data_IF_728400080013
#
_entry.id   IF_728400080013
#
_cell.length_a   1.000
_cell.length_b   1.000
_cell.length_c   1.000
_cell.angle_alpha   90.00
_cell.angle_beta   90.00
_cell.angle_gamma   90.00
#
_symmetry.space_group_name_H-M   'P 1'
#
loop_
_entity.id
_entity.type
_entity.pdbx_description
1 polymer ?
#
# COMPACT_ATOMS: atom_id res chain seq x y z
N UNK A 1 -8.62 -4.73 8.04
CA UNK A 1 -8.69 -4.26 6.47
C UNK A 1 -9.53 -4.63 5.78
N UNK A 2 -10.03 -4.19 4.51
CA UNK A 2 -10.71 -4.80 3.89
C UNK A 2 -10.29 -5.36 2.26
N UNK A 3 -10.96 -6.30 1.83
CA UNK A 3 -10.28 -7.18 0.74
C UNK A 3 -9.85 -6.55 -0.61
N UNK A 4 -9.98 -4.93 -0.49
CA UNK A 4 -9.67 -3.96 -1.47
C UNK A 4 -8.36 -3.41 -1.50
N UNK A 5 -7.90 -3.68 -0.22
CA UNK A 5 -6.61 -3.24 0.61
C UNK A 5 -5.17 -4.27 0.15
N UNK A 6 -6.03 -5.46 -0.17
CA UNK A 6 -4.96 -6.75 -0.62
C UNK A 6 -5.00 -6.85 -2.07
N UNK A 7 -5.59 -5.82 -2.66
CA UNK A 7 -5.44 -6.04 -4.42
C UNK A 7 -4.34 -5.06 -4.91
N UNK A 8 -4.37 -3.97 -3.82
CA UNK A 8 -3.96 -2.68 -4.06
C UNK A 8 -1.89 -2.47 -3.74
N UNK A 9 -1.13 -3.76 -4.67
CA UNK A 9 0.24 -3.73 -4.31
C UNK A 9 0.59 -2.48 -4.68
N UNK A 10 0.16 -1.68 -5.27
CA UNK A 10 0.71 -0.41 -5.72
C UNK A 10 0.84 0.54 -5.20
N UNK A 11 1.21 1.25 -5.13
CA UNK A 11 1.28 2.88 -4.20
C UNK A 11 1.98 3.91 -5.28
N UNK A 12 1.53 5.46 -4.28
CA UNK A 12 2.30 6.40 -4.87
C UNK A 12 3.21 6.72 -3.04
N UNK A 13 4.12 7.41 -2.86
CA UNK A 13 4.72 7.82 -1.93
C UNK A 13 5.20 9.02 -2.29
N UNK A 14 4.98 9.84 -0.96
CA UNK A 14 5.55 11.27 -1.29
C UNK A 14 6.47 11.48 0.19
N UNK A 15 7.26 12.15 -0.09
CA UNK A 15 8.88 12.54 0.50
C UNK A 15 8.15 13.88 1.32
N UNK A 16 8.07 13.88 3.03
CA UNK A 16 8.18 15.18 3.79
C UNK A 16 9.48 16.13 3.79
N UNK A 17 9.20 16.77 4.00
CA UNK A 17 10.42 17.56 4.86
C UNK A 17 11.11 17.06 5.66
N UNK A 18 11.03 16.03 6.64
CA UNK A 18 11.38 15.19 7.89
C UNK A 18 12.10 14.15 7.01
N UNK A 19 12.60 14.20 5.58
CA UNK A 19 12.84 12.67 4.76
C UNK A 19 12.38 11.51 5.23
N UNK A 20 11.04 11.77 5.45
CA UNK A 20 10.59 10.43 5.82
C UNK A 20 9.14 10.26 4.61
N UNK A 21 9.29 9.02 4.02
CA UNK A 21 7.99 8.72 3.10
C UNK A 21 6.97 8.74 3.62
N UNK A 22 5.59 8.71 2.81
CA UNK A 22 4.15 8.31 3.46
C UNK A 22 3.27 7.91 2.13
N UNK A 23 2.74 6.86 2.46
CA UNK A 23 1.74 6.64 1.05
C UNK A 23 0.53 7.76 1.32
N UNK A 24 0.29 7.98 0.07
CA UNK A 24 -0.70 9.12 -0.11
C UNK A 24 -2.30 8.82 -1.31
N UNK A 25 -1.42 7.68 -2.14
CA UNK A 25 -2.63 7.08 -2.83
C UNK A 25 -2.33 5.31 -2.79
N UNK A 26 -2.83 4.27 -2.79
CA UNK A 26 -3.00 2.94 -3.22
C UNK A 26 -3.61 2.45 -5.01
N UNK A 27 -3.16 2.02 -5.74
CA UNK A 27 -3.59 1.65 -6.63
C UNK A 27 -3.61 0.29 -7.12
N UNK A 28 -4.45 -0.17 -7.87
CA UNK A 28 -4.19 -1.99 -8.09
C UNK A 28 -3.52 -2.27 -9.02
N UNK A 29 -3.37 -1.73 -10.05
CA UNK A 29 -1.94 -1.62 -11.15
C UNK A 29 -0.91 -1.10 -11.21
N UNK A 30 -0.11 -0.94 -11.36
CA UNK A 30 1.38 -0.13 -11.84
C UNK A 30 0.99 1.18 -12.86
N UNK A 31 0.20 0.79 -13.84
CA UNK A 31 -0.28 1.60 -14.82
C UNK A 31 -1.06 3.06 -14.44
N UNK A 32 -2.08 2.45 -13.28
CA UNK A 32 -3.06 3.54 -12.62
C UNK A 32 -1.66 4.18 -11.83
N UNK A 33 -1.15 3.55 -10.79
CA UNK A 33 -0.32 4.33 -10.35
C UNK A 33 0.97 5.39 -10.94
N UNK A 34 1.15 5.37 -12.62
CA UNK A 34 2.29 6.16 -13.32
C UNK A 34 1.31 6.90 -13.58
N UNK A 35 -0.13 6.91 -14.10
CA UNK A 35 -0.71 8.08 -14.59
C UNK A 35 -1.04 8.69 -13.65
N UNK A 36 -1.58 8.09 -12.43
CA UNK A 36 -1.93 9.69 -11.17
C UNK A 36 -0.49 10.17 -10.63
N UNK A 37 0.54 9.38 -10.82
CA UNK A 37 2.15 10.14 -10.86
C UNK A 37 2.32 10.74 -11.04
N UNK A 38 1.96 10.68 -12.66
CA UNK A 38 2.44 11.57 -13.99
C UNK A 38 1.42 12.98 -13.53
N UNK A 39 0.32 12.87 -13.44
CA UNK A 39 -0.69 14.29 -12.84
C UNK A 39 -0.17 15.17 -12.02
N UNK A 40 0.09 14.18 -10.35
CA UNK A 40 1.01 14.81 -9.42
C UNK A 40 2.25 15.36 -9.65
N UNK A 41 2.94 14.75 -10.53
CA UNK A 41 3.92 15.66 -10.99
C UNK A 41 4.17 17.27 -11.95
N UNK A 42 3.13 16.91 -12.06
CA UNK A 42 2.69 18.31 -13.25
C UNK A 42 1.74 18.96 -12.27
N UNK A 43 1.35 18.83 -11.56
CA UNK A 43 0.30 19.86 -10.66
C UNK A 43 1.05 20.07 -9.24
N UNK A 44 2.21 19.74 -8.85
CA UNK A 44 2.89 19.94 -7.56
C UNK A 44 4.40 19.31 -7.95
N UNK A 45 5.33 20.53 -9.07
CA UNK A 45 5.91 19.53 -9.06
C UNK A 45 7.14 19.94 -7.93
N UNK A 46 7.50 20.98 -7.19
CA UNK A 46 7.99 20.53 -6.13
C UNK A 46 7.94 19.80 -4.96
N UNK A 47 6.67 19.03 -4.92
CA UNK A 47 7.17 17.98 -4.19
C UNK A 47 7.59 16.70 -4.62
N UNK A 48 8.24 15.65 -4.01
CA UNK A 48 9.05 14.96 -4.47
C UNK A 48 8.01 13.42 -4.23
N UNK A 49 7.44 12.73 -5.49
CA UNK A 49 6.88 11.50 -5.22
C UNK A 49 7.21 10.21 -6.09
N UNK A 50 7.24 9.08 -5.69
CA UNK A 50 7.56 7.68 -6.37
C UNK A 50 6.61 6.77 -6.81
N UNK A 51 6.34 5.96 -7.47
CA UNK A 51 5.83 4.74 -7.78
C UNK A 51 6.34 3.81 -7.14
N UNK A 52 5.45 2.96 -5.98
CA UNK A 52 6.23 1.94 -5.26
C UNK A 52 5.66 0.74 -5.25
N UNK A 53 6.21 -0.20 -5.01
CA UNK A 53 5.55 -1.75 -4.65
C UNK A 53 5.23 -1.80 -3.09
N UNK A 54 3.62 -1.39 -2.50
CA UNK A 54 3.86 -1.38 -1.45
C UNK A 54 3.37 -2.98 -0.58
N UNK A 55 4.09 -3.90 -0.05
CA UNK A 55 4.03 -5.30 0.60
C UNK A 55 3.20 -5.17 2.00
N UNK A 56 3.20 -4.07 2.33
CA UNK A 56 2.37 -4.10 3.49
C UNK A 56 0.51 -4.52 3.02
N UNK A 57 0.31 -5.10 2.00
CA UNK A 57 -1.10 -5.53 1.67
C UNK A 57 -0.71 -7.33 2.18
N UNK A 58 0.25 -7.65 1.50
CA UNK A 58 0.86 -9.07 1.89
C UNK A 58 1.74 -9.27 3.11
N UNK A 59 2.05 -8.18 3.96
CA UNK A 59 2.15 -8.52 5.63
C UNK A 59 1.45 -8.41 6.37
N UNK A 60 0.43 -7.96 5.70
CA UNK A 60 -1.20 -7.72 6.35
C UNK A 60 -2.23 -9.40 6.38
N UNK A 61 -1.64 -10.16 5.05
CA UNK A 61 -1.88 -11.33 4.93
C UNK A 61 -1.45 -12.30 5.18
N UNK A 62 -0.14 -12.26 5.59
CA UNK A 62 0.24 -13.39 6.65
C UNK A 62 -0.01 -13.19 7.94
N UNK A 63 0.14 -12.04 8.32
CA UNK A 63 -0.52 -11.23 9.80
C UNK A 63 -2.25 -11.98 10.20
N UNK A 64 -3.03 -11.98 8.82
CA UNK A 64 -4.51 -12.18 8.84
C UNK A 64 -4.51 -13.76 8.63
N UNK A 65 -3.18 -14.11 7.90
CA UNK A 65 -3.72 -15.80 7.73
C UNK A 65 -3.18 -16.70 9.44
N UNK A 66 -2.37 -16.17 10.01
CA UNK A 66 -1.66 -16.18 11.02
C UNK A 66 -2.37 -16.12 12.54
N UNK A 67 -3.47 -15.44 12.48
CA UNK A 67 -4.57 -15.07 13.45
C UNK A 67 -5.61 -16.11 12.62
N UNK A 68 -6.14 -16.61 11.68
CA UNK A 68 -6.82 -17.72 11.28
C UNK A 68 -6.29 -18.69 12.29
N UNK A 69 -5.05 -19.04 11.83
CA UNK A 69 -4.79 -20.31 12.05
C UNK A 69 -4.69 -20.78 14.12
N UNK A 70 -4.24 -19.53 14.42
CA UNK A 70 -4.75 -19.58 16.05
C UNK A 70 -5.89 -19.60 16.44
N UNK A 71 -7.09 -18.97 15.54
CA UNK A 71 -8.33 -19.00 16.30
C UNK A 71 -8.81 -20.36 15.80
N UNK A 72 -8.26 -21.51 14.74
CA UNK A 72 -8.79 -22.44 14.54
C UNK A 72 -8.37 -23.65 15.56
N UNK A 73 -7.37 -23.84 16.01
CA UNK A 73 -7.13 -24.63 17.16
C UNK A 73 -7.54 -24.06 18.68
N UNK A 74 -8.28 -22.80 18.68
CA UNK A 74 -8.70 -22.74 20.31
C UNK A 74 -10.24 -22.99 20.35
N UNK A 75 -10.97 -23.65 19.31
CA UNK A 75 -12.19 -24.15 18.98
C UNK A 75 -12.28 -25.49 18.85
N UNK A 76 -11.31 -25.85 18.63
CA UNK A 76 -11.49 -27.62 18.86
C UNK A 76 -11.35 -28.49 20.22
N UNK A 77 -11.37 -27.23 21.48
CA UNK A 77 -11.20 -28.11 22.72
C UNK A 77 -12.62 -27.41 23.28
#
# INVERSE_FOLDING_TARGET
MKYKDRLCCWAIARLLPSGQWIIVARCRSRSDAEGHFQFLRQTIPHVKFEVVFDLNGESNRLEALRDRASNSLSSAL
#
